data_IF_240331257369
#
_entry.id   IF_240331257369
#
_cell.length_a   1.000
_cell.length_b   1.000
_cell.length_c   1.000
_cell.angle_alpha   90.00
_cell.angle_beta   90.00
_cell.angle_gamma   90.00
#
_symmetry.space_group_name_H-M   'P 1'
#
loop_
_entity.id
_entity.type
_entity.pdbx_description
1 polymer ?
#
# COMPACT_ATOMS: atom_id res chain seq x y z
N UNK A 1 -15.57 43.85 -3.83
CA UNK A 1 -14.79 43.11 -3.46
C UNK A 1 -14.09 43.18 -5.23
N UNK A 2 -13.70 43.77 -5.91
CA UNK A 2 -13.29 43.87 -7.29
C UNK A 2 -12.33 42.24 -7.82
N UNK A 3 -12.58 41.45 -8.28
CA UNK A 3 -11.57 40.14 -8.65
C UNK A 3 -10.45 40.75 -9.97
N UNK A 4 -9.55 40.40 -9.68
CA UNK A 4 -8.00 40.82 -9.86
C UNK A 4 -8.16 40.26 -11.28
N UNK A 5 -8.58 41.29 -12.51
CA UNK A 5 -8.13 40.39 -13.73
C UNK A 5 -7.13 39.79 -14.55
N UNK A 6 -6.08 39.29 -13.48
CA UNK A 6 -4.84 38.50 -13.65
C UNK A 6 -5.00 36.83 -13.47
N UNK A 7 -5.93 36.46 -12.78
CA UNK A 7 -5.59 35.38 -12.35
C UNK A 7 -6.22 34.08 -14.02
N UNK A 8 -5.72 33.69 -15.02
CA UNK A 8 -5.57 32.67 -15.44
C UNK A 8 -6.44 31.26 -15.04
N UNK A 9 -7.55 30.97 -15.10
CA UNK A 9 -8.13 30.03 -14.82
C UNK A 9 -6.58 28.67 -15.00
N UNK A 10 -6.51 27.89 -14.14
CA UNK A 10 -5.40 26.91 -14.78
C UNK A 10 -6.77 25.63 -15.42
N UNK A 11 -6.83 25.38 -16.63
CA UNK A 11 -7.20 24.33 -17.46
C UNK A 11 -7.46 22.92 -16.61
N UNK A 12 -8.38 22.10 -16.07
CA UNK A 12 -8.21 21.16 -15.60
C UNK A 12 -9.21 20.26 -16.21
N UNK A 13 -8.84 19.50 -16.71
CA UNK A 13 -9.47 18.07 -17.30
C UNK A 13 -9.44 16.92 -16.63
N UNK A 14 -11.09 16.43 -16.96
CA UNK A 14 -11.21 14.61 -15.92
C UNK A 14 -10.87 13.99 -16.60
N UNK A 15 -10.44 12.46 -16.45
CA UNK A 15 -10.67 11.20 -16.66
C UNK A 15 -11.23 10.19 -15.54
N UNK A 16 -11.18 9.26 -16.56
CA UNK A 16 -11.53 7.68 -15.34
C UNK A 16 -10.32 6.62 -16.62
N UNK A 17 -9.55 6.16 -15.27
CA UNK A 17 -9.30 4.91 -16.21
C UNK A 17 -9.81 4.33 -16.30
N UNK A 18 -9.40 3.54 -17.84
CA UNK A 18 -10.23 2.34 -18.59
C UNK A 18 -11.14 3.39 -19.06
N UNK A 19 -11.94 4.90 -19.44
CA UNK A 19 -12.97 5.67 -20.39
C UNK A 19 -11.70 6.05 -21.31
N UNK A 20 -12.43 6.32 -22.42
CA UNK A 20 -11.53 7.13 -23.61
C UNK A 20 -12.01 8.20 -23.45
N UNK A 21 -11.41 9.35 -23.33
CA UNK A 21 -11.79 11.07 -23.23
C UNK A 21 -12.21 11.30 -22.42
N UNK A 22 -12.40 12.75 -22.13
CA UNK A 22 -12.66 13.92 -21.04
C UNK A 22 -14.17 13.61 -20.53
N UNK A 23 -14.34 13.57 -18.93
CA UNK A 23 -15.48 13.45 -18.56
C UNK A 23 -15.76 15.03 -17.79
N UNK A 24 -16.42 15.91 -17.74
CA UNK A 24 -16.83 16.87 -17.92
C UNK A 24 -18.04 17.27 -18.44
N UNK A 25 -18.91 18.05 -17.71
CA UNK A 25 -20.45 18.63 -18.51
C UNK A 25 -20.28 18.65 -19.96
N UNK A 26 -21.22 18.51 -20.89
CA UNK A 26 -22.61 17.45 -20.52
C UNK A 26 -22.31 15.92 -20.69
N UNK A 27 -21.52 15.46 -20.28
CA UNK A 27 -21.05 14.29 -20.40
C UNK A 27 -21.70 13.26 -19.56
N UNK A 28 -22.95 11.98 -19.99
CA UNK A 28 -23.52 11.18 -19.06
C UNK A 28 -22.93 10.73 -17.82
N UNK A 29 -21.92 10.44 -17.92
CA UNK A 29 -21.08 9.75 -16.49
C UNK A 29 -20.91 11.06 -15.50
N UNK A 30 -21.01 12.06 -15.80
CA UNK A 30 -20.68 13.39 -14.53
C UNK A 30 -21.73 13.12 -14.04
N UNK A 31 -22.67 12.97 -14.07
CA UNK A 31 -24.05 12.59 -12.83
C UNK A 31 -24.05 11.11 -11.90
N UNK A 32 -23.17 10.38 -12.86
CA UNK A 32 -23.44 8.86 -12.14
C UNK A 32 -22.86 8.77 -11.20
N UNK A 33 -23.65 7.90 -9.85
CA UNK A 33 -23.08 7.36 -8.56
C UNK A 33 -22.04 7.10 -8.96
N UNK A 34 -20.42 7.10 -8.02
CA UNK A 34 -19.37 6.64 -8.00
C UNK A 34 -19.46 5.24 -7.07
N UNK A 35 -19.26 4.25 -7.85
CA UNK A 35 -19.18 2.90 -7.63
C UNK A 35 -18.78 2.99 -5.93
N UNK A 36 -19.33 1.79 -5.28
CA UNK A 36 -18.98 2.11 -3.81
C UNK A 36 -18.40 0.32 -4.36
N UNK A 37 -17.78 -0.19 -3.37
CA UNK A 37 -16.55 -1.48 -3.25
C UNK A 37 -16.83 -1.25 -1.85
N UNK A 38 -17.73 -2.17 -1.98
CA UNK A 38 -17.57 -3.12 -0.17
C UNK A 38 -17.35 -4.79 -0.47
N UNK A 39 -16.44 -4.82 0.17
CA UNK A 39 -15.99 -6.40 0.50
C UNK A 39 -16.33 -7.34 0.45
N UNK A 40 -17.42 -6.97 1.56
CA UNK A 40 -18.18 -7.95 2.57
C UNK A 40 -20.28 -8.02 1.52
N UNK A 41 -19.38 -7.99 0.68
CA UNK A 41 -21.35 -8.39 -0.38
C UNK A 41 -21.78 -9.90 0.00
N UNK A 42 -21.03 -10.45 0.94
CA UNK A 42 -20.88 -12.03 1.18
C UNK A 42 -21.16 -12.12 2.83
N UNK A 43 -21.41 -11.08 3.56
CA UNK A 43 -21.23 -11.06 5.10
C UNK A 43 -22.22 -10.25 5.84
N UNK A 44 -23.54 -10.73 5.85
CA UNK A 44 -24.60 -10.65 6.66
C UNK A 44 -25.51 -9.37 6.16
N UNK A 45 -27.18 -9.46 6.59
CA UNK A 45 -27.70 -8.80 5.82
C UNK A 45 -27.90 -7.41 6.28
N UNK A 46 -28.22 -6.33 5.31
CA UNK A 46 -27.95 -4.80 5.28
C UNK A 46 -28.79 -4.38 6.70
N UNK A 47 -27.74 -4.76 7.29
CA UNK A 47 -27.37 -3.31 8.86
C UNK A 47 -28.17 -1.62 8.23
N UNK A 48 -29.01 -1.41 8.55
CA UNK A 48 -29.51 0.17 8.53
C UNK A 48 -28.22 0.71 8.62
N UNK A 49 -27.12 1.27 7.68
CA UNK A 49 -26.61 2.24 7.34
C UNK A 49 -27.39 3.41 7.34
N UNK A 50 -26.93 4.49 8.00
CA UNK A 50 -27.32 6.24 7.92
C UNK A 50 -27.40 6.00 6.29
N UNK A 51 -28.07 6.51 5.90
CA UNK A 51 -28.38 6.72 4.36
C UNK A 51 -26.53 7.67 3.68
N UNK A 52 -25.82 7.36 3.30
CA UNK A 52 -24.76 8.59 3.39
C UNK A 52 -25.21 9.06 2.16
N UNK A 53 -24.69 10.25 1.39
CA UNK A 53 -25.36 10.81 0.52
C UNK A 53 -24.49 10.05 -0.67
N UNK A 54 -25.20 10.16 -1.51
CA UNK A 54 -24.79 9.37 -3.32
C UNK A 54 -23.68 10.64 -3.14
N UNK A 55 -22.54 10.08 -3.44
CA UNK A 55 -21.50 10.94 -4.12
C UNK A 55 -21.39 10.44 -5.58
N UNK A 56 -21.47 11.58 -6.29
CA UNK A 56 -21.46 11.31 -7.89
C UNK A 56 -20.08 12.06 -8.51
N UNK A 57 -19.67 11.15 -9.57
CA UNK A 57 -19.10 11.79 -10.33
C UNK A 57 -18.30 13.25 -10.17
N UNK A 58 -19.11 13.96 -10.17
CA UNK A 58 -19.50 15.26 -10.31
C UNK A 58 -19.08 15.95 -9.10
N UNK A 59 -19.92 15.77 -8.21
CA UNK A 59 -19.11 15.91 -6.73
C UNK A 59 -18.17 16.05 -6.49
N UNK A 60 -17.16 14.79 -6.40
CA UNK A 60 -15.56 14.15 -6.85
C UNK A 60 -15.09 15.26 -7.51
N UNK A 61 -15.14 15.14 -8.63
CA UNK A 61 -14.17 16.03 -9.50
C UNK A 61 -14.45 17.77 -9.23
N UNK A 62 -15.18 18.14 -8.95
CA UNK A 62 -15.16 19.33 -8.11
C UNK A 62 -14.90 19.18 -6.96
N UNK A 63 -14.80 18.47 -5.59
CA UNK A 63 -13.97 18.46 -4.65
C UNK A 63 -12.28 18.33 -4.67
N UNK A 64 -12.44 17.56 -5.69
CA UNK A 64 -11.02 17.92 -6.60
C UNK A 64 -10.65 18.87 -6.65
N UNK A 65 -11.11 19.43 -7.76
CA UNK A 65 -11.03 21.16 -8.18
C UNK A 65 -10.64 22.10 -7.09
N UNK A 66 -11.85 21.55 -5.90
CA UNK A 66 -11.84 22.53 -4.89
C UNK A 66 -10.24 22.53 -4.04
N UNK A 67 -10.00 21.50 -4.22
CA UNK A 67 -8.78 21.40 -3.48
C UNK A 67 -7.47 21.36 -4.46
N UNK A 68 -7.77 21.27 -4.98
CA UNK A 68 -6.37 21.99 -6.10
C UNK A 68 -6.18 23.14 -6.07
N UNK A 69 -7.51 24.27 -6.65
CA UNK A 69 -7.71 25.54 -6.27
C UNK A 69 -7.46 26.58 -5.21
N UNK A 70 -7.81 25.79 -3.94
CA UNK A 70 -7.81 25.96 -2.61
C UNK A 70 -7.33 25.85 -1.65
N UNK A 71 -7.75 24.66 -1.21
CA UNK A 71 -7.70 24.83 0.19
C UNK A 71 -6.27 23.82 0.15
N UNK A 72 -6.28 22.96 -0.64
CA UNK A 72 -5.07 22.15 -0.96
C UNK A 72 -3.62 22.98 -1.67
N UNK A 73 -3.90 24.15 -2.51
CA UNK A 73 -3.26 25.14 -2.91
C UNK A 73 -1.48 25.29 -2.14
N UNK A 74 -1.31 25.25 -0.70
CA UNK A 74 -0.20 25.09 -0.06
C UNK A 74 0.72 24.20 -0.43
N UNK A 75 -0.06 23.02 -0.60
CA UNK A 75 0.17 21.69 -0.32
C UNK A 75 1.01 20.86 -2.02
N UNK A 76 0.05 21.80 -3.03
CA UNK A 76 0.57 22.00 -4.30
C UNK A 76 1.81 22.44 -4.87
N UNK A 77 1.69 23.73 -4.00
CA UNK A 77 2.99 24.38 -3.78
C UNK A 77 4.60 23.66 -3.46
N UNK A 78 4.25 22.98 -1.94
CA UNK A 78 4.71 22.24 -1.51
C UNK A 78 5.49 20.77 -2.13
N UNK A 79 4.78 20.69 -3.19
CA UNK A 79 4.98 19.50 -4.11
C UNK A 79 5.56 19.99 -5.05
N UNK A 80 5.16 20.59 -6.03
CA UNK A 80 5.94 21.20 -6.82
C UNK A 80 7.49 21.83 -6.89
N UNK A 81 7.57 22.52 -5.25
CA UNK A 81 8.90 22.89 -5.31
C UNK A 81 9.89 21.66 -4.63
N UNK A 82 9.64 20.56 -4.06
CA UNK A 82 10.11 19.59 -4.04
C UNK A 82 10.45 18.74 -5.50
N UNK A 83 9.56 18.57 -6.16
CA UNK A 83 9.82 17.87 -7.63
C UNK A 83 10.72 19.03 -8.35
N UNK A 84 10.78 20.13 -8.46
CA UNK A 84 11.65 21.17 -9.34
C UNK A 84 12.37 22.14 -8.26
N UNK A 85 13.08 21.57 -7.52
CA UNK A 85 14.38 22.49 -6.58
C UNK A 85 15.18 23.48 -6.99
N UNK A 86 15.20 23.86 -8.90
CA UNK A 86 15.69 24.82 -9.04
C UNK A 86 14.53 25.91 -9.00
N UNK A 87 13.70 25.82 -9.55
CA UNK A 87 12.54 26.50 -9.13
C UNK A 87 12.14 27.60 -8.07
N UNK A 88 12.34 28.82 -8.17
CA UNK A 88 12.20 29.95 -6.72
C UNK A 88 10.83 30.37 -7.02
N UNK A 89 9.65 30.97 -6.03
CA UNK A 89 8.65 31.34 -6.05
C UNK A 89 7.91 30.37 -6.04
N UNK A 90 6.52 30.44 -6.03
CA UNK A 90 5.50 29.83 -7.12
C UNK A 90 5.43 29.58 -8.00
N UNK A 91 4.91 28.38 -7.91
CA UNK A 91 5.07 27.54 -9.21
C UNK A 91 3.08 27.13 -9.29
N UNK A 92 3.14 27.83 -10.55
CA UNK A 92 1.55 27.15 -11.24
C UNK A 92 1.87 26.56 -12.49
N UNK A 93 1.19 25.50 -12.57
CA UNK A 93 1.20 24.75 -13.60
C UNK A 93 0.14 25.43 -14.68
N UNK A 94 0.79 25.00 -15.92
CA UNK A 94 -0.05 25.99 -17.37
C UNK A 94 -1.24 24.76 -17.93
N UNK A 95 -0.89 23.74 -16.86
CA UNK A 95 -2.83 22.75 -16.80
C UNK A 95 -2.56 21.26 -16.76
N UNK A 96 -3.82 20.69 -16.07
CA UNK A 96 -3.84 19.77 -14.79
C UNK A 96 -4.47 18.59 -15.66
N UNK A 97 -4.44 17.63 -15.59
CA UNK A 97 -5.36 16.57 -16.01
C UNK A 97 -5.14 15.77 -14.69
N UNK A 98 -6.76 15.06 -14.09
CA UNK A 98 -7.23 14.59 -12.97
C UNK A 98 -7.74 13.23 -13.51
N UNK A 99 -6.92 12.35 -12.99
CA UNK A 99 -7.75 10.74 -13.51
C UNK A 99 -8.33 10.13 -12.45
N UNK A 100 -9.23 9.95 -12.27
CA UNK A 100 -9.69 8.99 -11.32
C UNK A 100 -9.14 7.50 -11.73
N UNK A 101 -8.53 7.06 -10.83
CA UNK A 101 -7.32 5.64 -11.01
C UNK A 101 -8.73 4.21 -10.66
N UNK A 102 -8.92 4.22 -9.65
CA UNK A 102 -9.63 2.96 -9.42
C UNK A 102 -10.78 3.27 -8.04
N UNK A 103 -11.32 2.17 -7.79
CA UNK A 103 -12.36 2.85 -6.72
C UNK A 103 -11.57 1.86 -5.61
N UNK A 104 -11.43 2.04 -4.69
CA UNK A 104 -10.77 1.42 -3.51
C UNK A 104 -11.68 1.13 -2.32
N UNK A 105 -11.10 0.44 -1.58
CA UNK A 105 -12.46 0.19 -0.47
C UNK A 105 -12.51 2.01 0.49
N UNK A 106 -10.90 2.13 0.92
CA UNK A 106 -10.96 3.33 1.54
C UNK A 106 -11.20 4.47 0.73
N UNK A 107 -10.19 4.68 -0.12
CA UNK A 107 -9.90 5.94 -1.26
C UNK A 107 -9.85 5.20 -2.52
N UNK A 108 -10.47 6.48 -2.99
CA UNK A 108 -10.71 6.50 -4.43
C UNK A 108 -9.55 7.91 -5.25
N UNK A 109 -8.11 6.76 -5.25
CA UNK A 109 -7.27 7.93 -5.97
C UNK A 109 -7.55 8.69 -7.10
N UNK A 110 -7.20 9.80 -7.10
CA UNK A 110 -6.75 10.78 -8.76
C UNK A 110 -5.35 11.06 -8.63
N UNK A 111 -4.94 10.47 -9.97
CA UNK A 111 -3.65 10.73 -10.16
C UNK A 111 -3.89 12.56 -10.81
N UNK A 112 -2.90 12.89 -10.30
CA UNK A 112 -2.80 14.82 -11.03
C UNK A 112 -1.38 14.73 -11.59
N UNK A 113 -1.99 14.86 -12.54
CA UNK A 113 -1.24 15.23 -13.98
C UNK A 113 -0.63 16.75 -14.13
N UNK A 114 0.54 17.02 -13.83
CA UNK A 114 0.75 19.09 -13.94
C UNK A 114 1.64 19.14 -15.12
N UNK A 115 1.32 19.87 -15.90
CA UNK A 115 2.41 20.73 -17.21
C UNK A 115 3.06 21.72 -16.46
N UNK A 116 4.61 21.36 -16.05
CA UNK A 116 5.08 22.81 -15.82
C UNK A 116 6.45 23.49 -16.76
N UNK A 117 6.03 24.01 -17.72
CA UNK A 117 6.88 24.24 -18.70
C UNK A 117 7.07 23.02 -19.50
N UNK A 118 8.34 22.17 -19.78
CA UNK A 118 8.63 21.42 -20.58
C UNK A 118 8.44 20.14 -18.91
N UNK A 119 8.31 19.87 -17.61
CA UNK A 119 7.84 19.45 -17.00
C UNK A 119 6.61 18.33 -17.13
N UNK A 120 6.69 17.58 -16.85
CA UNK A 120 5.20 16.65 -16.69
C UNK A 120 5.46 15.99 -15.26
N UNK A 121 4.83 16.57 -14.16
CA UNK A 121 5.08 16.02 -12.60
C UNK A 121 3.42 15.46 -12.48
N UNK A 122 3.40 14.09 -11.89
CA UNK A 122 2.42 13.50 -11.84
C UNK A 122 2.50 13.81 -9.95
N UNK A 123 1.35 13.82 -9.20
CA UNK A 123 1.22 13.35 -8.23
C UNK A 123 -0.11 12.53 -7.60
N UNK A 124 -0.41 11.79 -6.69
CA UNK A 124 -1.70 11.25 -6.18
C UNK A 124 -2.84 12.11 -5.10
N UNK A 125 -3.57 12.37 -5.18
CA UNK A 125 -4.49 13.18 -4.29
C UNK A 125 -5.36 11.83 -3.49
N UNK A 126 -5.41 10.83 -2.82
CA UNK A 126 -6.29 10.14 -1.81
C UNK A 126 -7.50 10.71 -1.49
N UNK A 127 -8.65 10.45 -1.95
CA UNK A 127 -9.94 10.88 -1.96
C UNK A 127 -10.48 10.29 -0.99
N UNK A 128 -11.04 10.44 0.37
CA UNK A 128 -11.88 9.44 0.89
C UNK A 128 -13.54 9.75 0.79
N UNK A 129 -14.24 8.80 0.26
CA UNK A 129 -15.83 8.71 -0.06
C UNK A 129 -16.26 7.86 0.41
N UNK A 130 -16.06 7.41 2.01
CA UNK A 130 -16.74 6.68 2.85
C UNK A 130 -16.33 7.30 4.41
N UNK A 131 -17.27 6.55 5.32
CA UNK A 131 -16.78 7.35 6.61
C UNK A 131 -15.79 6.28 7.34
N UNK A 132 -15.47 4.76 7.08
CA UNK A 132 -14.08 4.33 6.85
C UNK A 132 -13.15 4.59 6.26
N UNK A 133 -13.04 5.27 4.99
CA UNK A 133 -11.67 6.13 4.08
C UNK A 133 -11.62 7.56 5.75
N UNK A 134 -12.38 7.79 5.48
CA UNK A 134 -12.13 9.46 6.48
C UNK A 134 -11.61 8.91 7.99
N UNK A 135 -12.56 7.51 8.44
CA UNK A 135 -11.46 7.40 9.76
C UNK A 135 -10.32 7.34 9.91
N UNK A 136 -10.01 6.41 8.63
CA UNK A 136 -8.83 5.64 8.44
C UNK A 136 -7.30 7.00 7.86
N UNK A 137 -8.10 7.97 7.23
CA UNK A 137 -6.79 8.62 6.43
C UNK A 137 -6.06 9.46 7.46
N UNK A 138 -6.54 9.94 8.39
CA UNK A 138 -5.44 10.85 9.60
C UNK A 138 -4.45 9.81 9.97
N UNK A 139 -4.83 8.49 10.43
CA UNK A 139 -3.88 7.77 11.23
C UNK A 139 -2.84 7.34 9.64
N UNK A 140 -3.45 7.20 8.83
CA UNK A 140 -2.76 6.58 7.61
C UNK A 140 -1.53 7.32 7.31
N UNK A 141 -1.81 8.71 7.02
CA UNK A 141 -0.47 9.87 7.31
C UNK A 141 0.14 10.16 8.26
N UNK A 142 -0.40 9.82 9.46
CA UNK A 142 0.62 10.16 10.53
C UNK A 142 1.30 9.01 10.45
N UNK A 143 0.62 7.88 10.15
CA UNK A 143 1.95 6.29 10.12
C UNK A 143 2.59 6.64 8.94
N UNK A 144 2.62 6.95 7.22
CA UNK A 144 3.55 7.09 6.34
C UNK A 144 4.62 8.23 6.91
N UNK A 145 4.63 9.33 8.04
CA UNK A 145 5.07 9.90 8.30
C UNK A 145 6.31 9.56 9.24
N UNK A 146 6.11 8.67 10.48
CA UNK A 146 6.38 7.30 10.91
C UNK A 146 7.54 6.93 10.28
N UNK A 147 6.77 6.08 9.38
CA UNK A 147 7.46 4.96 8.56
C UNK A 147 8.55 5.94 7.43
N UNK A 148 8.27 6.78 7.13
CA UNK A 148 9.04 7.12 6.22
C UNK A 148 10.81 7.87 6.98
N UNK A 149 10.23 7.86 8.24
CA UNK A 149 11.70 8.40 9.08
C UNK A 149 12.34 6.69 9.03
N UNK A 150 12.02 5.62 9.06
CA UNK A 150 12.78 4.59 9.06
C UNK A 150 13.13 3.61 8.03
N UNK A 151 12.41 4.05 6.55
CA UNK A 151 12.50 3.43 5.09
C UNK A 151 13.47 4.32 4.49
N UNK A 152 14.77 3.55 3.83
CA UNK A 152 15.25 4.39 2.69
C UNK A 152 14.39 5.37 1.83
N UNK A 153 15.03 6.54 1.57
CA UNK A 153 14.49 7.97 1.07
C UNK A 153 13.66 7.38 -0.38
N UNK A 154 12.11 7.82 -0.69
CA UNK A 154 11.32 7.39 -1.97
C UNK A 154 10.71 6.19 -2.06
N UNK A 155 11.11 5.01 -0.72
CA UNK A 155 10.42 3.85 -0.62
C UNK A 155 8.98 3.95 0.19
N UNK A 156 8.76 5.11 0.48
CA UNK A 156 7.20 5.33 0.38
C UNK A 156 6.66 6.70 0.12
N UNK A 157 5.59 6.87 -0.14
CA UNK A 157 5.38 8.35 -0.74
C UNK A 157 5.69 9.55 0.18
N UNK A 158 5.59 10.72 -0.37
CA UNK A 158 6.35 12.03 0.79
C UNK A 158 4.67 12.22 0.85
N UNK A 159 4.02 12.74 1.87
CA UNK A 159 2.53 12.77 2.08
C UNK A 159 3.13 14.72 2.36
N UNK A 160 2.32 15.39 1.27
CA UNK A 160 2.71 16.97 1.29
C UNK A 160 1.42 17.79 2.05
N UNK A 161 0.44 16.99 2.10
CA UNK A 161 -0.99 17.62 3.40
C UNK A 161 -2.09 17.34 2.69
N UNK A 162 -2.72 17.38 3.71
CA UNK A 162 -4.53 17.48 4.13
C UNK A 162 -5.29 18.27 4.14
N UNK A 163 -6.62 18.19 3.46
CA UNK A 163 -7.55 19.19 3.42
C UNK A 163 -8.75 18.05 3.62
N UNK A 164 -10.21 18.96 3.92
CA UNK A 164 -11.20 18.40 3.95
C UNK A 164 -12.07 19.71 3.10
N UNK A 165 -12.64 19.31 2.39
CA UNK A 165 -13.36 19.78 1.00
C UNK A 165 -14.77 19.97 0.33
N UNK A 166 -15.67 20.36 0.78
CA UNK A 166 -16.95 20.28 0.04
C UNK A 166 -16.77 20.34 -1.70
N UNK A 167 -17.63 19.27 -1.98
CA UNK A 167 -17.64 19.11 -3.94
C UNK A 167 -19.29 19.90 -4.12
N UNK A 168 -20.14 20.14 -2.99
CA UNK A 168 -21.64 20.56 -3.59
C UNK A 168 -21.98 20.59 -1.87
N UNK A 169 -22.99 21.82 -1.93
CA UNK A 169 -23.53 22.24 -0.18
C UNK A 169 -23.53 21.24 0.95
N UNK A 170 -23.37 19.83 0.91
CA UNK A 170 -23.69 19.17 1.90
C UNK A 170 -22.79 17.95 2.00
N UNK A 171 -21.48 17.54 1.20
CA UNK A 171 -21.13 16.64 1.28
C UNK A 171 -19.15 16.89 1.22
N UNK A 172 -18.53 16.79 2.66
CA UNK A 172 -17.05 16.90 2.83
C UNK A 172 -16.50 15.66 2.27
N UNK A 173 -14.83 15.85 1.77
CA UNK A 173 -14.38 15.09 1.07
C UNK A 173 -13.11 15.16 1.68
N UNK A 174 -12.50 14.42 2.78
CA UNK A 174 -11.27 14.54 3.32
C UNK A 174 -10.39 13.95 2.27
N UNK A 175 -8.95 14.79 2.00
CA UNK A 175 -8.35 14.24 1.03
C UNK A 175 -6.57 14.43 1.55
N UNK A 176 -5.78 13.95 0.63
CA UNK A 176 -4.52 14.29 1.14
C UNK A 176 -3.42 13.61 -0.24
N UNK A 177 -2.53 14.68 -0.59
CA UNK A 177 -1.91 14.84 -1.49
C UNK A 177 -0.76 14.11 -1.09
N UNK A 178 -0.23 13.13 -2.26
CA UNK A 178 1.32 12.52 -2.31
C UNK A 178 1.59 12.27 -3.57
N UNK A 179 3.00 12.10 -3.41
CA UNK A 179 4.03 11.52 -4.23
C UNK A 179 3.18 10.21 -5.56
N UNK A 180 3.44 9.96 -6.71
CA UNK A 180 3.00 9.23 -7.49
C UNK A 180 4.12 8.92 -8.00
N UNK A 181 4.04 7.46 -7.61
CA UNK A 181 5.56 7.00 -8.27
C UNK A 181 5.14 6.19 -10.05
N UNK A 182 5.66 7.06 -10.75
CA UNK A 182 5.29 6.94 -12.36
C UNK A 182 6.38 5.58 -12.63
N UNK A 183 5.77 4.55 -13.46
CA UNK A 183 6.13 3.19 -14.11
C UNK A 183 6.26 2.71 -12.90
N UNK A 184 5.55 2.61 -12.04
CA UNK A 184 5.79 1.37 -10.91
C UNK A 184 3.94 0.60 -11.05
N UNK A 185 4.12 -0.27 -11.07
CA UNK A 185 2.76 -0.96 -11.32
C UNK A 185 2.56 -2.17 -10.37
N UNK A 186 1.11 -2.56 -10.03
CA UNK A 186 0.97 -3.22 -9.24
C UNK A 186 1.34 -4.72 -9.41
N UNK A 187 1.55 -5.69 -9.19
CA UNK A 187 1.36 -7.08 -9.26
C UNK A 187 0.80 -8.20 -8.66
N UNK A 188 0.34 -9.20 -8.77
CA UNK A 188 -0.04 -10.62 -8.32
C UNK A 188 0.14 -11.61 -8.63
N UNK A 189 -0.01 -12.67 -7.95
CA UNK A 189 0.05 -14.11 -8.47
C UNK A 189 -1.14 -14.45 -9.75
N UNK A 190 -0.41 -14.99 -10.37
CA UNK A 190 -1.45 -15.37 -11.50
C UNK A 190 -1.16 -16.63 -12.16
N UNK A 191 -1.99 -17.59 -12.94
CA UNK A 191 -1.58 -18.48 -13.70
C UNK A 191 -1.06 -18.30 -15.36
N UNK A 192 0.27 -18.67 -15.44
CA UNK A 192 0.78 -17.91 -16.87
C UNK A 192 -0.25 -19.52 -17.49
N UNK A 193 -0.47 -18.36 -18.70
CA UNK A 193 -1.33 -19.33 -19.87
C UNK A 193 -0.40 -20.16 -20.94
N UNK A 194 0.92 -19.80 -20.87
CA UNK A 194 1.66 -20.80 -21.81
C UNK A 194 2.08 -22.13 -21.48
N UNK A 195 2.06 -22.40 -19.94
CA UNK A 195 2.27 -23.33 -19.14
C UNK A 195 1.52 -23.81 -18.49
N UNK A 196 0.61 -23.22 -17.83
CA UNK A 196 -0.45 -23.31 -16.64
C UNK A 196 0.19 -23.15 -15.15
N UNK A 197 1.31 -23.27 -15.15
CA UNK A 197 2.15 -22.55 -13.98
C UNK A 197 1.71 -21.43 -13.07
N UNK A 198 1.60 -21.28 -12.05
CA UNK A 198 1.08 -20.56 -11.25
C UNK A 198 2.97 -19.22 -11.17
N UNK A 199 2.77 -17.83 -11.50
CA UNK A 199 3.92 -16.87 -11.45
C UNK A 199 3.14 -15.39 -11.04
N UNK A 200 4.42 -14.82 -11.08
CA UNK A 200 3.91 -13.03 -10.55
C UNK A 200 3.56 -12.36 -12.06
N UNK A 201 2.41 -12.18 -12.04
CA UNK A 201 2.36 -11.07 -13.41
C UNK A 201 2.32 -9.37 -12.92
N UNK A 202 3.07 -8.75 -13.42
CA UNK A 202 3.16 -6.84 -13.37
C UNK A 202 2.03 -6.65 -13.88
N UNK A 203 1.11 -6.13 -13.45
CA UNK A 203 -0.05 -5.29 -14.52
C UNK A 203 0.58 -3.58 -14.93
N UNK A 204 1.05 -4.21 -15.61
CA UNK A 204 1.55 -2.34 -16.61
C UNK A 204 0.43 -1.65 -17.45
N UNK A 205 0.19 -1.01 -16.79
CA UNK A 205 -0.68 0.03 -17.52
C UNK A 205 -0.50 0.60 -19.00
N UNK A 206 0.49 0.91 -19.30
CA UNK A 206 1.03 1.08 -20.50
C UNK A 206 1.49 0.34 -21.50
N UNK A 207 1.53 -1.12 -21.06
CA UNK A 207 1.90 -2.28 -21.94
C UNK A 207 1.46 -3.41 -21.60
N UNK A 208 1.57 -4.69 -22.27
CA UNK A 208 0.96 -6.10 -22.44
C UNK A 208 1.27 -6.29 -20.64
N UNK A 209 0.43 -7.26 -19.49
CA UNK A 209 1.44 -7.67 -18.26
C UNK A 209 2.50 -8.58 -19.02
N UNK A 210 3.05 -9.14 -17.79
CA UNK A 210 4.56 -9.57 -17.95
C UNK A 210 4.63 -10.41 -16.58
N UNK A 211 5.42 -11.77 -16.79
CA UNK A 211 5.71 -12.52 -15.68
C UNK A 211 6.98 -12.04 -14.90
N UNK A 212 7.33 -12.25 -13.85
CA UNK A 212 8.34 -12.01 -13.60
C UNK A 212 9.64 -13.28 -13.53
N UNK A 213 10.73 -13.15 -13.95
CA UNK A 213 11.49 -14.31 -13.34
C UNK A 213 11.02 -15.01 -12.04
N UNK A 214 12.07 -15.95 -12.03
CA UNK A 214 12.40 -16.56 -10.41
C UNK A 214 12.89 -15.39 -9.84
N UNK A 215 13.83 -14.98 -10.12
CA UNK A 215 14.77 -14.15 -9.70
C UNK A 215 14.50 -12.82 -9.41
N UNK A 216 13.21 -12.09 -9.86
CA UNK A 216 13.04 -11.63 -9.81
C UNK A 216 11.67 -11.36 -9.10
N UNK A 217 10.96 -12.64 -8.82
CA UNK A 217 10.31 -12.79 -7.78
C UNK A 217 10.42 -12.81 -6.61
N UNK A 218 11.92 -13.50 -6.40
CA UNK A 218 12.48 -13.79 -4.85
C UNK A 218 13.14 -12.11 -4.57
N UNK A 219 13.64 -11.77 -5.69
CA UNK A 219 13.87 -9.67 -5.24
C UNK A 219 12.76 -9.01 -4.72
N UNK A 220 11.36 -9.56 -5.37
CA UNK A 220 10.42 -8.64 -5.18
C UNK A 220 9.80 -8.82 -3.45
N UNK A 221 9.51 -10.46 -3.01
CA UNK A 221 9.87 -11.05 -2.08
C UNK A 221 10.74 -10.60 -0.49
N UNK A 222 12.04 -10.38 -0.75
CA UNK A 222 13.37 -10.05 -0.39
C UNK A 222 13.12 -8.53 -0.08
N UNK A 223 12.71 -7.74 -0.84
CA UNK A 223 12.10 -6.01 -0.79
C UNK A 223 10.72 -5.89 0.03
N UNK A 224 9.87 -7.12 0.13
CA UNK A 224 8.63 -6.61 1.22
C UNK A 224 9.05 -7.00 2.29
N UNK A 225 9.85 -7.84 2.49
CA UNK A 225 10.57 -8.34 4.24
C UNK A 225 11.45 -7.15 4.39
N UNK A 226 11.84 -6.67 3.50
CA UNK A 226 12.98 -5.65 3.95
C UNK A 226 12.60 -4.16 4.54
N UNK A 227 11.59 -3.82 3.45
CA UNK A 227 10.73 -2.42 3.98
C UNK A 227 9.64 -2.54 5.01
N UNK A 228 9.17 -3.95 5.44
CA UNK A 228 8.16 -3.78 6.66
C UNK A 228 8.62 -4.08 7.63
N UNK A 229 10.42 -5.17 7.77
CA UNK A 229 11.42 -5.13 8.77
C UNK A 229 11.58 -3.73 8.96
N UNK A 230 12.12 -3.09 8.17
CA UNK A 230 12.75 -1.24 8.49
C UNK A 230 11.79 -0.45 8.82
N UNK A 231 10.35 -0.97 8.60
CA UNK A 231 8.99 0.32 8.96
C UNK A 231 8.82 -0.32 10.96
N UNK A 232 9.41 -2.31 11.01
CA UNK A 232 8.76 -2.62 12.03
C UNK A 232 9.22 -1.40 13.42
N UNK A 233 8.48 -0.90 14.34
CA UNK A 233 9.51 -0.17 15.55
C UNK A 233 9.46 -1.51 17.07
N UNK A 234 11.04 -1.70 16.66
CA UNK A 234 11.42 -2.46 18.14
C UNK A 234 10.84 -2.35 19.72
N UNK A 235 11.11 -0.95 19.77
CA UNK A 235 10.81 -0.73 20.94
C UNK A 235 9.18 -0.31 21.51
N UNK A 236 8.31 -0.43 20.66
CA UNK A 236 6.70 0.00 20.88
C UNK A 236 6.18 -1.01 19.98
N UNK A 237 6.71 -2.03 19.25
CA UNK A 237 6.54 -3.15 18.81
C UNK A 237 5.13 -2.71 17.53
N UNK A 238 5.41 -1.61 17.03
CA UNK A 238 4.63 -0.83 16.12
C UNK A 238 4.92 -1.84 14.46
N UNK A 239 3.89 -2.01 13.70
CA UNK A 239 3.96 -2.90 12.56
C UNK A 239 3.01 -2.29 11.82
N UNK A 240 3.21 -2.41 10.28
CA UNK A 240 2.13 -1.96 9.36
C UNK A 240 1.53 -3.79 9.33
N UNK A 241 0.08 -3.27 9.74
CA UNK A 241 -0.94 -5.12 9.88
C UNK A 241 -2.30 -4.47 9.86
N UNK A 242 -2.84 -5.10 8.61
CA UNK A 242 -2.52 -5.95 8.15
C UNK A 242 -2.39 -5.75 6.93
N UNK A 243 -1.45 -6.26 5.56
CA UNK A 243 -1.52 -5.59 4.60
C UNK A 243 -1.33 -7.02 3.54
N UNK A 244 -1.15 -6.59 2.47
CA UNK A 244 -1.67 -7.69 1.17
C UNK A 244 -0.94 -7.58 -0.28
N UNK A 245 -0.35 -8.42 -0.97
CA UNK A 245 -0.18 -7.95 -1.84
C UNK A 245 -1.39 -7.49 -2.86
N UNK A 246 -2.37 -8.35 -2.66
CA UNK A 246 -3.67 -8.19 -3.23
C UNK A 246 -4.69 -6.59 -3.06
N UNK A 247 -4.00 -5.97 -2.20
CA UNK A 247 -4.21 -5.02 -1.80
C UNK A 247 -3.82 -3.84 -2.48
N UNK A 248 -3.26 -4.28 -3.02
CA UNK A 248 -1.89 -2.81 -3.46
C UNK A 248 -0.94 -2.16 -2.55
N UNK A 249 -0.68 -3.06 -1.71
CA UNK A 249 0.18 -2.35 -0.78
C UNK A 249 1.65 -2.09 -1.30
N UNK A 250 1.64 -2.78 -2.27
CA UNK A 250 3.33 -2.88 -2.30
C UNK A 250 3.12 -2.47 -4.45
N UNK A 251 3.74 -1.53 -4.61
CA UNK A 251 3.94 -1.31 -6.61
C UNK A 251 5.38 -1.78 -6.95
N UNK A 252 5.81 -1.95 -7.88
CA UNK A 252 6.98 -2.39 -8.20
C UNK A 252 7.12 -1.89 -9.74
N UNK A 253 8.59 -1.44 -9.91
CA UNK A 253 9.34 -1.34 -11.37
C UNK A 253 10.02 -2.24 -11.91
N UNK A 254 10.36 -2.84 -13.32
CA UNK A 254 11.77 -3.59 -13.50
C UNK A 254 12.30 -2.72 -14.44
N UNK A 255 13.52 -2.58 -14.25
CA UNK A 255 14.52 -1.85 -15.07
C UNK A 255 16.14 -3.32 -15.38
N UNK A 256 15.24 -3.25 -16.67
CA UNK A 256 16.50 -4.44 -17.00
C UNK A 256 16.39 -5.75 -16.47
N UNK A 257 17.33 -5.94 -15.72
CA UNK A 257 17.20 -7.49 -14.46
C UNK A 257 16.70 -6.92 -12.87
N UNK A 258 16.74 -5.57 -12.76
CA UNK A 258 16.58 -5.10 -11.11
C UNK A 258 14.93 -4.77 -11.08
N UNK A 259 14.56 -4.94 -10.08
CA UNK A 259 13.17 -4.63 -9.06
C UNK A 259 13.35 -3.58 -8.36
N UNK A 260 12.62 -2.61 -8.54
CA UNK A 260 12.50 -1.48 -7.47
C UNK A 260 11.21 -1.96 -6.75
N UNK A 261 10.68 -1.84 -5.29
CA UNK A 261 9.17 -1.89 -4.77
C UNK A 261 9.10 -0.55 -3.92
N UNK A 262 8.09 -0.32 -3.82
CA UNK A 262 7.82 0.82 -2.97
C UNK A 262 6.46 0.10 -2.39
N UNK A 263 6.30 0.26 -1.18
CA UNK A 263 5.84 0.35 0.03
C UNK A 263 4.34 1.78 -0.01
N UNK A 264 3.29 1.55 -0.77
CA UNK A 264 2.11 3.13 -0.72
C UNK A 264 1.03 2.79 0.43
N UNK A 265 1.27 2.18 1.46
CA UNK A 265 0.29 2.42 2.34
C UNK A 265 1.02 2.16 3.96
N UNK A 266 0.67 3.18 4.55
CA UNK A 266 0.89 3.09 6.40
C UNK A 266 -0.38 2.17 7.01
N UNK A 267 -1.65 1.66 6.76
CA UNK A 267 -2.74 1.72 7.46
C UNK A 267 -2.17 0.86 8.45
N UNK A 268 -3.25 1.38 9.27
CA UNK A 268 -2.82 0.42 10.66
C UNK A 268 -1.65 0.09 11.80
N UNK A 269 -0.80 1.22 10.92
CA UNK A 269 0.35 1.21 11.84
C UNK A 269 -0.01 1.33 13.50
N UNK A 270 0.75 -0.18 14.32
CA UNK A 270 0.45 0.01 15.61
C UNK A 270 0.99 -1.13 16.11
N UNK A 271 0.99 -1.30 17.21
CA UNK A 271 1.82 -2.34 17.92
C UNK A 271 1.04 -3.93 17.99
N UNK A 272 2.57 -4.66 18.26
CA UNK A 272 2.48 -5.90 17.98
C UNK A 272 1.10 -6.28 19.40
N UNK A 273 1.94 -5.50 20.43
CA UNK A 273 1.89 -6.36 21.79
C UNK A 273 1.67 -4.43 22.83
N UNK A 274 0.64 -4.66 23.30
CA UNK A 274 -0.07 -3.79 24.54
C UNK A 274 0.98 -3.64 25.61
N UNK A 275 2.02 -2.99 25.69
CA UNK A 275 2.89 -2.84 27.01
C UNK A 275 1.95 -2.77 28.05
N UNK A 276 2.24 -2.84 29.34
CA UNK A 276 1.60 -1.83 30.42
C UNK A 276 2.26 -0.23 30.64
N UNK A 277 2.03 0.39 31.81
CA UNK A 277 2.31 1.69 32.26
C UNK A 277 3.72 1.85 31.90
N UNK A 278 4.82 0.87 32.39
CA UNK A 278 6.26 0.49 32.07
C UNK A 278 6.50 0.65 31.13
N UNK A 279 5.84 -0.33 30.01
CA UNK A 279 6.49 -0.30 28.58
C UNK A 279 6.67 -2.06 28.42
N UNK A 280 7.03 -2.77 27.35
CA UNK A 280 7.55 -3.90 27.45
C UNK A 280 9.45 -3.67 28.01
N UNK A 281 9.41 -5.23 28.45
CA UNK A 281 10.52 -5.87 28.83
C UNK A 281 11.70 -6.22 27.45
N UNK A 282 12.69 -6.38 27.65
CA UNK A 282 13.57 -6.55 26.56
C UNK A 282 12.92 -8.26 25.91
N UNK A 283 12.23 -8.56 26.96
CA UNK A 283 11.87 -10.29 26.58
C UNK A 283 10.61 -10.47 25.52
N UNK A 284 10.02 -9.56 26.61
CA UNK A 284 8.74 -9.67 25.52
C UNK A 284 8.79 -8.52 24.15
N UNK A 285 9.91 -7.79 24.15
CA UNK A 285 10.11 -7.26 22.51
C UNK A 285 10.58 -8.11 21.95
N UNK A 286 11.85 -8.63 22.24
CA UNK A 286 12.07 -10.30 21.64
C UNK A 286 11.52 -11.20 20.84
N UNK A 287 10.41 -11.76 22.00
CA UNK A 287 8.84 -12.50 21.37
C UNK A 287 7.98 -11.69 20.83
N UNK A 288 7.86 -9.99 20.87
CA UNK A 288 6.72 -9.20 19.49
C UNK A 288 7.75 -9.68 18.23
N UNK A 289 8.94 -9.40 17.82
CA UNK A 289 10.11 -9.60 17.05
C UNK A 289 9.33 -11.18 16.51
N UNK A 290 9.68 -12.04 17.33
CA UNK A 290 9.72 -13.71 16.46
C UNK A 290 8.05 -13.62 15.71
N UNK A 291 7.20 -13.08 16.44
CA UNK A 291 6.19 -13.52 16.19
C UNK A 291 5.81 -12.48 14.76
N UNK A 292 6.10 -11.02 15.10
CA UNK A 292 6.03 -10.43 13.98
C UNK A 292 6.74 -11.01 12.56
N UNK A 293 8.24 -11.65 12.51
CA UNK A 293 9.08 -12.96 11.49
C UNK A 293 8.26 -13.67 11.35
N UNK A 294 7.58 -14.28 11.90
CA UNK A 294 6.75 -15.88 11.27
C UNK A 294 6.09 -15.07 10.80
N UNK A 295 4.92 -14.81 11.44
CA UNK A 295 4.15 -13.60 10.36
C UNK A 295 4.11 -13.12 9.43
N UNK A 296 5.17 -12.33 9.38
CA UNK A 296 6.08 -12.18 7.82
C UNK A 296 6.31 -13.46 6.89
N UNK A 297 6.98 -14.39 7.64
CA UNK A 297 7.16 -15.84 6.66
C UNK A 297 5.92 -15.83 6.13
N UNK A 298 4.85 -16.10 6.41
CA UNK A 298 3.67 -16.88 6.57
C UNK A 298 2.88 -15.46 5.00
N UNK A 299 2.73 -14.50 5.56
CA UNK A 299 1.97 -13.57 4.64
C UNK A 299 2.10 -13.29 3.51
N UNK A 300 4.20 -12.95 3.23
CA UNK A 300 4.77 -12.71 2.16
C UNK A 300 4.29 -13.87 1.24
N UNK A 301 3.58 -15.13 1.28
CA UNK A 301 3.28 -16.09 0.28
C UNK A 301 1.87 -15.97 -0.42
N UNK A 302 1.27 -15.24 0.76
CA UNK A 302 -0.48 -15.40 0.45
C UNK A 302 -0.58 -14.45 -0.70
N UNK A 303 -0.99 -14.70 -1.88
CA UNK A 303 -1.99 -13.88 -2.64
C UNK A 303 -3.31 -13.59 -3.18
N UNK A 304 -4.02 -13.16 -4.39
CA UNK A 304 -5.18 -13.89 -4.71
C UNK A 304 -5.05 -13.73 -6.15
N UNK A 305 -5.35 -14.88 -6.86
CA UNK A 305 -4.70 -14.95 -8.01
C UNK A 305 -5.69 -13.93 -8.75
N UNK A 306 -4.74 -13.45 -9.61
CA UNK A 306 -5.49 -11.86 -10.18
C UNK A 306 -5.95 -10.80 -9.68
N UNK A 307 -5.76 -10.36 -8.21
CA UNK A 307 -5.46 -9.63 -7.35
C UNK A 307 -6.56 -9.81 -7.05
N UNK A 308 -7.82 -10.41 -7.41
CA UNK A 308 -9.30 -10.63 -7.38
C UNK A 308 -9.65 -12.02 -6.76
N UNK A 309 -9.16 -12.79 -7.52
CA UNK A 309 -9.28 -14.39 -7.23
C UNK A 309 -9.38 -15.43 -6.18
N UNK A 310 -9.33 -16.63 -6.33
CA UNK A 310 -9.11 -17.29 -4.97
C UNK A 310 -7.78 -17.01 -4.52
N UNK A 311 -7.53 -17.34 -2.88
CA UNK A 311 -6.41 -17.34 -2.24
C UNK A 311 -5.45 -17.58 -2.77
N UNK A 312 -4.46 -17.69 -3.37
CA UNK A 312 -3.30 -18.39 -3.88
C UNK A 312 -2.14 -18.43 -2.68
N UNK A 313 -1.17 -19.64 -3.20
CA UNK A 313 -0.02 -19.65 -2.01
C UNK A 313 1.37 -19.91 -2.79
N UNK A 314 2.31 -19.12 -2.80
CA UNK A 314 3.33 -18.88 -3.54
C UNK A 314 4.14 -19.71 -3.19
N UNK A 315 5.01 -19.71 -4.32
CA UNK A 315 6.38 -20.88 -4.32
C UNK A 315 7.35 -20.99 -2.89
N UNK A 316 8.08 -21.78 -2.58
CA UNK A 316 8.88 -21.88 -1.41
C UNK A 316 10.09 -20.81 -1.69
N UNK A 317 10.44 -20.36 -2.41
CA UNK A 317 11.91 -19.40 -2.62
C UNK A 317 11.05 -17.93 -2.10
N UNK A 318 9.87 -17.54 -1.79
CA UNK A 318 9.50 -17.06 -1.08
C UNK A 318 9.86 -16.52 0.58
N UNK A 319 10.03 -17.75 0.80
CA UNK A 319 10.15 -18.01 2.22
C UNK A 319 11.87 -17.71 2.53
N UNK A 320 12.74 -17.87 1.36
CA UNK A 320 13.95 -17.99 1.73
C UNK A 320 14.43 -16.08 1.22
N UNK A 321 13.86 -15.98 0.16
CA UNK A 321 13.74 -14.67 0.04
C UNK A 321 13.27 -13.51 1.28
N UNK A 322 12.25 -14.18 1.95
CA UNK A 322 11.57 -13.36 3.06
C UNK A 322 12.68 -13.35 4.18
N UNK A 323 13.21 -14.38 4.50
CA UNK A 323 14.11 -14.60 5.65
C UNK A 323 15.27 -13.75 5.55
N UNK A 324 15.91 -13.43 4.29
CA UNK A 324 17.01 -12.63 3.59
C UNK A 324 16.65 -11.08 4.17
N UNK A 325 15.71 -11.05 3.05
CA UNK A 325 15.32 -9.46 3.40
C UNK A 325 15.04 -9.06 4.75
N UNK A 326 14.65 -9.96 5.36
CA UNK A 326 14.30 -9.97 7.13
C UNK A 326 15.44 -9.47 7.53
N UNK A 327 16.44 -9.97 7.52
CA UNK A 327 17.90 -10.37 8.36
C UNK A 327 18.81 -8.93 7.86
N UNK A 328 18.50 -8.43 6.68
CA UNK A 328 19.81 -7.99 5.84
C UNK A 328 18.80 -6.25 6.63
N UNK A 329 17.75 -6.21 6.70
CA UNK A 329 16.52 -4.92 7.80
C UNK A 329 16.88 -4.77 9.24
N UNK A 330 17.50 -5.98 9.99
CA UNK A 330 17.38 -5.70 11.45
C UNK A 330 18.82 -4.84 11.56
N UNK A 331 18.97 -4.57 13.12
CA UNK A 331 19.84 -3.98 13.53
C UNK A 331 20.59 -5.48 14.26
N UNK A 332 22.67 -5.48 13.87
CA UNK A 332 22.72 -6.56 14.21
C UNK A 332 23.01 -7.01 15.75
N UNK A 333 22.81 -6.06 16.44
CA UNK A 333 22.06 -6.78 18.19
C UNK A 333 20.88 -7.49 17.69
N UNK A 334 20.12 -6.96 17.42
CA UNK A 334 18.63 -7.65 17.21
C UNK A 334 18.74 -9.38 16.62
N UNK A 335 19.55 -8.84 15.34
CA UNK A 335 19.58 -10.23 14.26
C UNK A 335 19.97 -11.48 15.31
N UNK A 336 21.09 -10.60 15.84
CA UNK A 336 22.23 -11.74 16.69
C UNK A 336 21.29 -13.02 18.00
N UNK A 337 20.09 -11.52 18.95
CA UNK A 337 19.37 -12.24 19.87
C UNK A 337 18.05 -12.98 19.17
N UNK A 338 18.03 -12.63 18.15
CA UNK A 338 16.77 -13.36 17.23
C UNK A 338 17.09 -14.56 16.90
N UNK A 339 18.75 -14.77 16.13
CA UNK A 339 19.04 -15.74 15.63
C UNK A 339 19.16 -16.87 17.10
N UNK A 340 19.75 -16.63 18.18
CA UNK A 340 20.08 -17.79 19.13
C UNK A 340 18.73 -18.02 19.72
N UNK A 341 17.40 -17.41 19.78
CA UNK A 341 16.30 -17.87 20.01
C UNK A 341 15.65 -18.96 19.18
N UNK A 342 15.65 -18.48 17.80
CA UNK A 342 15.18 -19.34 16.45
C UNK A 342 16.48 -20.20 16.81
N UNK A 343 17.39 -21.32 17.06
CA UNK A 343 18.41 -21.67 17.10
C UNK A 343 18.11 -22.61 18.01
N UNK A 344 16.95 -22.57 19.37
CA UNK A 344 17.20 -22.88 20.44
C UNK A 344 15.22 -24.03 19.33
N UNK A 345 14.67 -23.35 19.02
CA UNK A 345 13.80 -24.53 18.27
C UNK A 345 13.93 -25.54 17.22
N UNK A 346 13.43 -26.36 17.49
CA UNK A 346 13.10 -27.51 16.79
C UNK A 346 11.69 -27.71 15.68
N UNK A 347 12.47 -27.60 14.69
CA UNK A 347 11.24 -28.23 13.65
C UNK A 347 9.65 -28.35 14.05
N UNK A 348 9.41 -29.14 14.97
CA UNK A 348 7.94 -29.09 15.50
C UNK A 348 7.68 -28.40 16.30
N UNK A 349 8.47 -27.63 17.47
CA UNK A 349 8.33 -26.36 17.73
C UNK A 349 8.05 -25.19 17.09
N UNK A 350 8.71 -25.25 15.74
CA UNK A 350 8.38 -24.12 15.04
C UNK A 350 6.78 -23.64 14.20
N UNK A 351 6.03 -25.28 14.18
CA UNK A 351 4.99 -25.66 13.48
C UNK A 351 3.98 -25.25 14.95
N UNK A 352 4.45 -25.60 16.27
CA UNK A 352 3.56 -25.18 17.59
C UNK A 352 3.43 -23.78 17.70
N UNK A 353 4.57 -22.75 17.26
CA UNK A 353 4.28 -21.69 17.55
C UNK A 353 3.68 -20.87 16.47
N UNK A 354 4.06 -21.54 15.06
CA UNK A 354 2.90 -20.76 13.89
C UNK A 354 2.01 -20.90 14.09
N UNK A 355 0.93 -22.46 14.46
CA UNK A 355 -0.51 -22.36 14.52
C UNK A 355 -0.95 -21.23 14.93
N UNK A 356 -1.30 -20.79 16.34
CA UNK A 356 -1.77 -19.89 16.81
C UNK A 356 -1.23 -18.66 16.00
N UNK A 357 -0.04 -18.17 15.33
CA UNK A 357 -0.19 -17.07 14.72
C UNK A 357 -1.02 -17.24 13.36
N UNK A 358 -1.14 -18.73 12.34
CA UNK A 358 -1.88 -18.99 11.89
C UNK A 358 -4.11 -18.38 11.78
N UNK A 359 -3.85 -18.96 13.18
CA UNK A 359 -5.51 -18.78 13.84
C UNK A 359 -5.78 -17.34 13.91
N UNK A 360 -5.18 -16.61 14.37
CA UNK A 360 -5.02 -15.24 13.90
C UNK A 360 -5.41 -14.65 12.83
N UNK A 361 -5.22 -14.89 11.49
CA UNK A 361 -5.70 -15.14 9.86
C UNK A 361 -7.16 -15.03 10.13
N UNK A 362 -8.29 -14.21 11.12
CA UNK A 362 -9.46 -13.88 11.06
C UNK A 362 -10.37 -13.55 10.53
N UNK A 363 -9.65 -13.25 9.02
CA UNK A 363 -10.75 -12.07 8.21
C UNK A 363 -11.16 -12.64 7.28
N UNK A 364 -10.70 -14.22 6.86
CA UNK A 364 -11.16 -14.56 5.37
C UNK A 364 -10.99 -15.92 5.98
N UNK A 365 -12.15 -17.06 5.47
CA UNK A 365 -11.73 -18.14 6.35
C UNK A 365 -11.49 -18.83 5.38
N UNK A 366 -11.52 -18.79 4.09
CA UNK A 366 -10.72 -19.20 2.50
C UNK A 366 -8.92 -19.16 2.86
N UNK A 367 -8.16 -17.82 3.56
CA UNK A 367 -6.64 -17.61 3.54
C UNK A 367 -6.21 -18.70 4.48
N UNK A 368 -7.22 -18.25 5.76
CA UNK A 368 -7.24 -19.45 6.87
C UNK A 368 -6.89 -20.87 6.77
N UNK A 369 -7.92 -21.38 5.90
CA UNK A 369 -7.75 -22.76 5.63
C UNK A 369 -6.64 -22.78 4.51
N UNK A 370 -6.22 -22.15 3.43
CA UNK A 370 -5.01 -22.22 2.61
C UNK A 370 -3.68 -22.40 3.84
N UNK A 371 -3.54 -21.52 4.67
CA UNK A 371 -2.58 -21.21 5.48
C UNK A 371 -2.07 -22.59 6.32
N UNK A 372 -3.54 -22.98 6.82
CA UNK A 372 -3.81 -24.51 7.71
C UNK A 372 -2.83 -25.52 6.90
N UNK A 373 -3.60 -25.43 5.52
CA UNK A 373 -2.84 -26.80 4.67
C UNK A 373 -1.42 -26.99 4.02
N UNK A 374 -1.08 -25.74 4.09
CA UNK A 374 0.03 -25.27 3.65
C UNK A 374 1.51 -24.88 4.77
N UNK A 375 0.82 -25.13 6.37
CA UNK A 375 1.39 -24.97 7.50
C UNK A 375 2.77 -26.00 7.69
N UNK A 376 2.89 -27.14 7.70
CA UNK A 376 3.52 -27.98 7.84
C UNK A 376 4.88 -28.01 7.16
N UNK A 377 4.35 -28.10 5.80
CA UNK A 377 5.69 -27.99 4.78
C UNK A 377 6.58 -26.61 4.73
N UNK A 378 5.23 -25.27 4.97
CA UNK A 378 6.57 -24.21 4.95
C UNK A 378 6.81 -23.92 6.33
N UNK A 379 7.03 -24.68 7.69
CA UNK A 379 8.27 -24.79 8.61
C UNK A 379 8.82 -25.39 8.73
N UNK A 380 8.46 -26.91 7.70
CA UNK A 380 9.79 -27.67 7.44
C UNK A 380 11.04 -26.60 6.55
N UNK A 381 10.20 -26.04 5.52
CA UNK A 381 11.14 -25.02 4.19
C UNK A 381 11.72 -24.09 5.19
N UNK A 382 11.04 -23.32 6.12
CA UNK A 382 11.70 -22.50 7.40
C UNK A 382 12.80 -22.53 7.85
N UNK A 383 12.39 -24.06 8.47
CA UNK A 383 13.39 -24.38 9.51
C UNK A 383 14.97 -24.53 8.61
N UNK A 384 14.92 -25.10 7.74
CA UNK A 384 15.70 -25.82 6.48
C UNK A 384 16.50 -24.47 6.07
N UNK A 385 15.84 -22.79 5.93
CA UNK A 385 16.97 -22.01 5.94
C UNK A 385 17.15 -21.16 6.64
N UNK A 386 16.56 -21.41 8.04
CA UNK A 386 16.91 -20.79 9.29
C UNK A 386 18.74 -21.15 9.65
N UNK A 387 18.49 -23.34 9.28
CA UNK A 387 19.63 -23.81 9.63
C UNK A 387 21.08 -23.58 8.80
N UNK A 388 20.58 -23.04 7.64
CA UNK A 388 21.61 -22.17 6.42
C UNK A 388 21.88 -21.23 7.11
N UNK A 389 21.04 -19.98 7.78
CA UNK A 389 21.38 -18.57 8.18
C UNK A 389 22.69 -18.67 9.27
N UNK A 390 21.59 -19.89 10.14
CA UNK A 390 22.41 -19.73 11.88
C UNK A 390 24.07 -20.41 11.27
N UNK A 391 24.10 -21.48 10.84
CA UNK A 391 25.55 -21.83 10.68
C UNK A 391 26.67 -21.96 9.65
N UNK A 392 26.13 -21.00 8.66
CA UNK A 392 26.39 -20.35 7.80
C UNK A 392 26.57 -18.89 7.32
N UNK A 393 26.71 -17.54 8.23
CA UNK A 393 26.23 -16.28 8.17
C UNK A 393 27.09 -15.42 7.35
#
# INVERSE_FOLDING_TARGET
MAVNPGEGLIEIRYRITGYEGFIQPPHPLWQTPLPSITRDARASAPTREAQSPTITHADYFRAVRSYLTGAGRPHLQQALAACLPQRKGSIDPDGMEVILEKHGEFYHPARVVMAVGEAVIPLVLNVAVTQAGSECMASEMAALGRVAQRLPPGSVPTVYGYAVVSGSDEVALPMFLADWFDGFHEFHLSIDPQDGGQGMVVWDTDAAPYFLSEQQQAEVYRQVAFLLTRAYNPETTEQIYPWHHASGDFILRVRSASVELRLITGRRYAPTLKGNEEGLDDDARLVALLVFFLNLTLRNRIDRLDGTGDPAWSDPLAVAATVQGFFEALPHELAAALMGLLGAYGRAELVDILTPIADRYGLMSMEKDLIHANLAPHSAHLFEVLQRVIHDP
#
